data_IF_633673457485
#
_entry.id   IF_633673457485
#
_cell.length_a   1.000
_cell.length_b   1.000
_cell.length_c   1.000
_cell.angle_alpha   90.00
_cell.angle_beta   90.00
_cell.angle_gamma   90.00
#
_symmetry.space_group_name_H-M   'P 1'
#
loop_
_entity.id
_entity.type
_entity.pdbx_description
1 polymer ?
2 non-polymer ?
3 non-polymer ?
4 non-polymer ?
5 non-polymer ?
6 water ?
#
# COMPACT_ATOMS: atom_id res chain seq x y z
N UNK A 3 22.65 -13.68 14.40
CA UNK A 3 21.54 -13.34 13.46
C UNK A 3 20.22 -13.83 14.06
N UNK A 4 19.11 -13.13 13.79
CA UNK A 4 17.81 -13.37 14.47
C UNK A 4 17.05 -14.53 13.80
N UNK A 5 17.18 -14.72 12.48
CA UNK A 5 16.58 -15.87 11.75
C UNK A 5 17.51 -17.08 11.86
N UNK A 6 16.96 -18.25 12.21
CA UNK A 6 17.72 -19.51 12.31
C UNK A 6 18.01 -20.05 10.90
N UNK A 7 17.19 -19.69 9.90
CA UNK A 7 17.48 -19.94 8.46
C UNK A 7 16.73 -18.91 7.61
N UNK A 8 17.23 -18.68 6.40
CA UNK A 8 16.72 -17.62 5.49
C UNK A 8 15.60 -18.21 4.62
N UNK A 9 14.49 -18.58 5.25
CA UNK A 9 13.30 -19.22 4.62
C UNK A 9 12.05 -18.67 5.28
N UNK A 10 10.89 -18.91 4.66
CA UNK A 10 9.57 -18.56 5.26
C UNK A 10 9.44 -19.29 6.61
N UNK A 11 9.94 -20.54 6.68
CA UNK A 11 9.90 -21.35 7.93
C UNK A 11 10.72 -20.64 9.01
N UNK A 12 11.90 -20.12 8.66
CA UNK A 12 12.75 -19.34 9.59
C UNK A 12 12.04 -18.10 10.08
N UNK A 13 11.36 -17.38 9.19
CA UNK A 13 10.61 -16.14 9.54
C UNK A 13 9.46 -16.52 10.49
N UNK A 14 8.74 -17.60 10.21
CA UNK A 14 7.60 -18.06 11.04
C UNK A 14 8.08 -18.37 12.46
N UNK A 15 9.19 -19.10 12.60
CA UNK A 15 9.74 -19.45 13.94
C UNK A 15 10.13 -18.16 14.67
N UNK A 16 10.72 -17.20 13.96
CA UNK A 16 11.10 -15.88 14.54
C UNK A 16 9.84 -15.15 15.01
N UNK A 17 8.78 -15.16 14.20
CA UNK A 17 7.51 -14.45 14.54
C UNK A 17 6.86 -15.06 15.78
N UNK A 18 7.08 -16.37 16.04
CA UNK A 18 6.49 -17.09 17.21
C UNK A 18 7.43 -17.01 18.42
N UNK A 19 8.58 -16.33 18.28
CA UNK A 19 9.58 -16.13 19.36
C UNK A 19 9.28 -14.82 20.09
N UNK A 20 9.81 -14.65 21.30
CA UNK A 20 9.58 -13.44 22.15
C UNK A 20 10.31 -12.23 21.55
N UNK A 21 11.27 -12.45 20.65
CA UNK A 21 12.08 -11.38 20.01
C UNK A 21 11.23 -10.59 19.00
N UNK A 22 10.17 -11.19 18.44
CA UNK A 22 9.37 -10.57 17.37
C UNK A 22 8.03 -10.06 17.93
N UNK A 23 7.97 -8.76 18.22
CA UNK A 23 6.81 -8.09 18.86
C UNK A 23 6.16 -7.07 17.92
N UNK A 24 6.96 -6.42 17.07
CA UNK A 24 6.51 -5.23 16.29
C UNK A 24 6.85 -5.45 14.82
N UNK A 25 5.82 -5.63 13.99
CA UNK A 25 5.96 -5.87 12.53
C UNK A 25 5.55 -4.59 11.78
N UNK A 26 6.39 -4.13 10.87
CA UNK A 26 6.00 -3.09 9.87
C UNK A 26 5.76 -3.80 8.53
N UNK A 27 4.59 -3.59 7.93
CA UNK A 27 4.27 -4.00 6.55
C UNK A 27 4.51 -2.81 5.62
N UNK A 28 5.23 -3.06 4.52
CA UNK A 28 5.36 -2.14 3.36
C UNK A 28 4.67 -2.82 2.18
N UNK A 29 3.64 -2.21 1.63
CA UNK A 29 2.80 -2.88 0.59
C UNK A 29 2.62 -1.96 -0.62
N UNK A 30 2.48 -2.57 -1.79
CA UNK A 30 2.22 -1.89 -3.06
C UNK A 30 1.09 -2.54 -3.84
N UNK A 31 1.00 -2.23 -5.13
CA UNK A 31 -0.12 -2.60 -6.01
C UNK A 31 -0.31 -4.12 -6.06
N UNK A 32 0.77 -4.88 -5.86
CA UNK A 32 0.76 -6.34 -5.93
C UNK A 32 -0.14 -6.99 -4.87
N UNK A 33 -0.52 -6.28 -3.81
CA UNK A 33 -1.42 -6.87 -2.77
C UNK A 33 -2.88 -6.66 -3.16
N UNK A 34 -3.17 -5.92 -4.23
CA UNK A 34 -4.57 -5.58 -4.64
C UNK A 34 -4.92 -6.13 -6.04
N UNK A 35 -3.96 -6.68 -6.80
CA UNK A 35 -4.25 -7.21 -8.16
C UNK A 35 -5.23 -8.39 -8.06
N UNK A 36 -5.15 -9.22 -7.01
CA UNK A 36 -6.06 -10.39 -6.85
C UNK A 36 -7.47 -9.91 -6.46
N UNK A 37 -7.61 -8.65 -6.04
CA UNK A 37 -8.93 -8.01 -5.76
C UNK A 37 -9.50 -7.39 -7.04
N UNK A 38 -8.84 -7.57 -8.18
CA UNK A 38 -9.28 -7.06 -9.49
C UNK A 38 -9.01 -5.58 -9.65
N UNK A 39 -8.03 -5.05 -8.91
CA UNK A 39 -7.56 -3.64 -9.05
C UNK A 39 -6.20 -3.67 -9.73
N UNK A 40 -6.14 -3.46 -11.06
CA UNK A 40 -4.88 -3.39 -11.77
C UNK A 40 -3.92 -2.34 -11.18
N UNK A 41 -2.62 -2.61 -11.25
CA UNK A 41 -1.55 -1.64 -10.95
C UNK A 41 -1.52 -0.60 -12.07
N UNK A 42 -1.80 0.67 -11.77
CA UNK A 42 -1.85 1.77 -12.78
C UNK A 42 -0.45 1.97 -13.37
N UNK A 43 0.60 1.46 -12.70
CA UNK A 43 2.02 1.50 -13.18
C UNK A 43 2.35 0.30 -14.06
N UNK A 44 1.53 -0.76 -14.06
CA UNK A 44 1.76 -1.98 -14.89
C UNK A 44 1.56 -1.62 -16.37
N UNK A 45 2.45 -2.06 -17.28
CA UNK A 45 2.30 -1.76 -18.70
C UNK A 45 1.07 -2.44 -19.32
N UNK A 46 0.71 -3.62 -18.79
CA UNK A 46 -0.34 -4.52 -19.33
C UNK A 46 -1.74 -4.01 -18.97
N UNK A 47 -1.83 -3.11 -17.98
CA UNK A 47 -3.11 -2.57 -17.46
C UNK A 47 -3.01 -1.04 -17.38
N UNK A 53 -6.94 8.78 -24.06
CA UNK A 53 -6.51 10.02 -23.36
C UNK A 53 -5.84 11.00 -24.34
N UNK A 54 -5.69 10.62 -25.62
CA UNK A 54 -5.03 11.45 -26.66
C UNK A 54 -5.85 12.72 -26.91
N UNK A 55 -7.18 12.65 -26.76
CA UNK A 55 -8.13 13.75 -27.09
C UNK A 55 -7.89 14.97 -26.18
N UNK A 56 -7.28 14.77 -25.01
CA UNK A 56 -7.10 15.80 -23.96
C UNK A 56 -5.84 16.64 -24.21
N UNK A 57 -4.95 16.19 -25.11
CA UNK A 57 -3.71 16.90 -25.53
C UNK A 57 -2.78 17.12 -24.32
N UNK A 58 -2.37 16.03 -23.65
CA UNK A 58 -1.46 16.08 -22.47
C UNK A 58 -0.06 16.45 -22.94
N UNK A 59 0.53 17.58 -22.45
CA UNK A 59 1.89 17.97 -22.81
C UNK A 59 2.88 16.81 -22.76
N UNK A 60 2.80 16.00 -21.70
CA UNK A 60 3.52 14.71 -21.53
C UNK A 60 2.60 13.75 -20.79
N UNK A 61 2.73 12.41 -21.01
CA UNK A 61 1.79 11.43 -20.44
C UNK A 61 1.44 11.65 -18.97
N UNK A 62 2.45 11.93 -18.13
CA UNK A 62 2.33 11.97 -16.65
C UNK A 62 1.76 13.32 -16.16
N UNK A 63 1.39 14.22 -17.07
CA UNK A 63 0.75 15.53 -16.77
C UNK A 63 -0.62 15.31 -16.12
N UNK A 64 -1.30 14.20 -16.44
CA UNK A 64 -2.64 13.85 -15.88
C UNK A 64 -2.54 13.60 -14.36
N UNK A 65 -1.34 13.38 -13.82
CA UNK A 65 -1.10 13.17 -12.37
C UNK A 65 -0.22 14.30 -11.78
N UNK A 66 -0.08 15.42 -12.50
CA UNK A 66 0.72 16.59 -12.03
C UNK A 66 -0.23 17.65 -11.48
N UNK A 67 0.07 18.14 -10.27
CA UNK A 67 -0.81 19.06 -9.50
C UNK A 67 -1.15 20.35 -10.25
N UNK A 68 -0.16 21.00 -10.89
CA UNK A 68 -0.39 22.28 -11.61
C UNK A 68 -1.37 22.07 -12.76
N UNK A 69 -1.14 21.05 -13.59
CA UNK A 69 -2.01 20.76 -14.75
C UNK A 69 -3.42 20.39 -14.27
N UNK A 70 -3.50 19.57 -13.23
CA UNK A 70 -4.81 19.12 -12.69
C UNK A 70 -5.64 20.31 -12.21
N UNK A 71 -5.00 21.28 -11.55
CA UNK A 71 -5.73 22.45 -10.99
C UNK A 71 -6.34 23.32 -12.10
N UNK A 72 -5.72 23.36 -13.27
CA UNK A 72 -6.25 24.18 -14.40
C UNK A 72 -7.08 23.30 -15.34
N UNK A 73 -6.70 22.02 -15.49
CA UNK A 73 -7.42 21.07 -16.37
C UNK A 73 -7.69 19.76 -15.62
N UNK A 74 -8.71 19.70 -14.73
CA UNK A 74 -8.99 18.49 -13.96
C UNK A 74 -9.86 17.45 -14.69
N UNK A 75 -10.39 17.77 -15.81
CA UNK A 75 -11.31 16.91 -16.60
C UNK A 75 -10.64 15.58 -16.98
N UNK A 76 -9.46 15.57 -17.62
CA UNK A 76 -8.80 14.33 -18.02
C UNK A 76 -8.65 13.35 -16.85
N UNK A 77 -8.18 13.95 -15.61
CA UNK A 77 -7.97 13.11 -14.40
C UNK A 77 -9.28 12.46 -13.97
N UNK A 78 -10.37 13.23 -13.91
CA UNK A 78 -11.69 12.70 -13.46
C UNK A 78 -12.25 11.72 -14.50
N UNK A 79 -11.93 11.91 -15.77
CA UNK A 79 -12.39 10.94 -16.80
C UNK A 79 -11.67 9.62 -16.54
N UNK A 80 -10.37 9.68 -16.26
CA UNK A 80 -9.58 8.45 -15.97
C UNK A 80 -10.09 7.83 -14.67
N UNK A 81 -10.41 8.67 -13.68
CA UNK A 81 -10.92 8.17 -12.38
C UNK A 81 -12.17 7.32 -12.58
N UNK A 82 -13.10 7.77 -13.44
CA UNK A 82 -14.34 6.99 -13.69
C UNK A 82 -13.98 5.67 -14.37
N UNK A 83 -13.06 5.70 -15.34
CA UNK A 83 -12.67 4.49 -16.11
C UNK A 83 -11.95 3.48 -15.21
N UNK A 84 -11.11 3.93 -14.29
CA UNK A 84 -10.35 3.01 -13.40
C UNK A 84 -11.12 2.70 -12.11
N UNK A 85 -12.29 3.30 -11.91
CA UNK A 85 -13.03 3.03 -10.65
C UNK A 85 -13.36 1.54 -10.52
N UNK A 86 -12.89 0.84 -9.47
CA UNK A 86 -13.18 -0.58 -9.29
C UNK A 86 -14.69 -0.87 -9.19
N UNK A 87 -15.09 -2.06 -9.66
CA UNK A 87 -16.51 -2.49 -9.61
C UNK A 87 -16.89 -2.97 -8.22
N UNK A 88 -15.89 -3.31 -7.40
CA UNK A 88 -16.15 -3.78 -6.02
C UNK A 88 -14.88 -3.57 -5.19
N UNK A 89 -15.04 -3.42 -3.87
CA UNK A 89 -13.88 -3.24 -2.97
C UNK A 89 -13.85 -4.43 -2.01
N UNK A 90 -13.21 -5.50 -2.45
CA UNK A 90 -13.12 -6.76 -1.65
C UNK A 90 -11.65 -7.00 -1.34
N UNK A 91 -11.16 -6.74 -0.11
CA UNK A 91 -9.76 -6.97 0.24
C UNK A 91 -9.31 -8.43 0.04
N UNK A 92 -8.03 -8.58 -0.23
CA UNK A 92 -7.46 -9.93 -0.52
C UNK A 92 -7.05 -10.63 0.77
N UNK A 93 -6.60 -11.87 0.62
CA UNK A 93 -6.07 -12.70 1.76
C UNK A 93 -4.92 -11.93 2.42
N UNK A 94 -4.04 -11.34 1.61
CA UNK A 94 -2.91 -10.50 2.09
C UNK A 94 -3.44 -9.37 2.99
N UNK A 95 -4.49 -8.67 2.57
CA UNK A 95 -5.07 -7.58 3.40
C UNK A 95 -5.57 -8.14 4.74
N UNK A 96 -6.25 -9.29 4.71
CA UNK A 96 -6.79 -9.91 5.95
C UNK A 96 -5.66 -10.48 6.80
N UNK A 97 -4.54 -10.87 6.18
CA UNK A 97 -3.37 -11.34 6.95
C UNK A 97 -2.87 -10.19 7.83
N UNK A 98 -2.84 -8.97 7.27
CA UNK A 98 -2.42 -7.77 8.05
C UNK A 98 -3.44 -7.50 9.17
N UNK A 99 -4.73 -7.77 8.92
CA UNK A 99 -5.76 -7.61 9.98
C UNK A 99 -5.45 -8.60 11.11
N UNK A 100 -5.03 -9.82 10.76
CA UNK A 100 -4.66 -10.83 11.79
C UNK A 100 -3.45 -10.33 12.59
N UNK A 101 -2.49 -9.69 11.91
CA UNK A 101 -1.31 -9.12 12.62
C UNK A 101 -1.80 -8.10 13.65
N UNK A 102 -2.75 -7.25 13.27
CA UNK A 102 -3.32 -6.23 14.18
C UNK A 102 -4.02 -6.92 15.36
N UNK A 103 -4.84 -7.94 15.05
CA UNK A 103 -5.62 -8.69 16.08
C UNK A 103 -4.69 -9.36 17.09
N UNK A 104 -3.54 -9.85 16.63
CA UNK A 104 -2.57 -10.57 17.50
C UNK A 104 -1.58 -9.61 18.19
N UNK A 105 -1.79 -8.31 18.03
CA UNK A 105 -0.94 -7.27 18.67
C UNK A 105 0.46 -7.23 18.08
N UNK A 106 0.62 -7.63 16.83
CA UNK A 106 1.96 -7.65 16.18
C UNK A 106 2.12 -6.48 15.20
N UNK A 107 1.02 -5.82 14.82
CA UNK A 107 1.15 -4.77 13.78
C UNK A 107 1.55 -3.42 14.36
N UNK A 108 2.78 -2.98 14.07
CA UNK A 108 3.23 -1.63 14.50
C UNK A 108 2.65 -0.63 13.49
N UNK A 109 2.79 -0.91 12.21
CA UNK A 109 2.25 0.00 11.17
C UNK A 109 2.24 -0.66 9.80
N UNK A 110 1.28 -0.26 8.97
CA UNK A 110 1.25 -0.71 7.57
C UNK A 110 1.47 0.53 6.70
N UNK A 111 2.60 0.59 6.02
CA UNK A 111 2.90 1.69 5.06
C UNK A 111 2.43 1.20 3.69
N UNK A 112 1.46 1.88 3.10
CA UNK A 112 0.92 1.44 1.80
C UNK A 112 1.13 2.50 0.72
N UNK A 113 1.41 2.04 -0.49
CA UNK A 113 1.55 2.96 -1.66
C UNK A 113 0.21 2.94 -2.43
N UNK A 114 -0.75 2.13 -1.99
CA UNK A 114 -2.06 1.98 -2.67
C UNK A 114 -3.03 3.08 -2.24
N UNK A 115 -3.98 3.39 -3.11
CA UNK A 115 -5.00 4.45 -2.84
C UNK A 115 -6.39 3.83 -2.93
N UNK A 116 -6.48 2.50 -2.91
CA UNK A 116 -7.76 1.76 -3.12
C UNK A 116 -8.62 1.62 -1.87
N UNK A 117 -8.10 1.97 -0.68
CA UNK A 117 -8.77 1.92 0.67
C UNK A 117 -9.02 0.47 1.14
N UNK A 118 -8.38 -0.53 0.52
CA UNK A 118 -8.66 -1.95 0.92
C UNK A 118 -8.11 -2.23 2.33
N UNK A 119 -7.04 -1.55 2.74
CA UNK A 119 -6.50 -1.77 4.11
C UNK A 119 -7.57 -1.38 5.13
N UNK A 120 -8.25 -0.25 4.90
CA UNK A 120 -9.29 0.25 5.83
C UNK A 120 -10.51 -0.69 5.79
N UNK A 121 -10.87 -1.17 4.61
CA UNK A 121 -12.03 -2.09 4.48
C UNK A 121 -11.74 -3.42 5.19
N UNK A 122 -10.47 -3.85 5.16
CA UNK A 122 -10.04 -5.11 5.83
C UNK A 122 -9.95 -4.95 7.36
N UNK A 123 -10.05 -3.74 7.92
CA UNK A 123 -10.05 -3.61 9.38
C UNK A 123 -8.84 -2.89 9.95
N UNK A 124 -7.98 -2.36 9.09
CA UNK A 124 -6.83 -1.57 9.62
C UNK A 124 -7.38 -0.16 9.89
N UNK A 125 -7.05 0.40 11.06
CA UNK A 125 -7.57 1.74 11.43
C UNK A 125 -6.56 2.81 10.99
N UNK A 126 -6.96 4.08 11.02
CA UNK A 126 -6.06 5.19 10.59
C UNK A 126 -4.74 5.16 11.37
N UNK A 127 -4.79 4.90 12.69
CA UNK A 127 -3.57 4.84 13.54
C UNK A 127 -2.59 3.77 13.06
N UNK A 128 -3.09 2.64 12.54
CA UNK A 128 -2.25 1.52 12.04
C UNK A 128 -1.73 1.81 10.62
N UNK A 129 -2.20 2.87 9.97
CA UNK A 129 -1.87 3.08 8.54
C UNK A 129 -1.08 4.34 8.23
N UNK A 130 -0.21 4.22 7.23
CA UNK A 130 0.50 5.38 6.63
C UNK A 130 0.26 5.25 5.13
N UNK A 131 -0.72 5.99 4.62
CA UNK A 131 -1.01 5.99 3.17
C UNK A 131 0.01 6.94 2.54
N UNK A 132 1.20 6.38 2.24
CA UNK A 132 2.36 7.14 1.74
C UNK A 132 2.04 7.94 0.46
N UNK A 133 1.23 7.38 -0.43
CA UNK A 133 0.90 8.10 -1.69
C UNK A 133 -0.51 8.69 -1.60
N UNK A 134 -1.02 8.86 -0.38
CA UNK A 134 -2.36 9.43 -0.18
C UNK A 134 -3.45 8.39 -0.39
N UNK A 135 -4.69 8.85 -0.64
CA UNK A 135 -5.82 7.90 -0.80
C UNK A 135 -7.02 8.62 -1.40
N UNK A 136 -7.95 7.84 -1.97
CA UNK A 136 -9.23 8.36 -2.50
C UNK A 136 -10.27 8.33 -1.38
N UNK A 137 -9.92 7.79 -0.21
CA UNK A 137 -10.86 7.67 0.94
C UNK A 137 -11.47 9.04 1.26
N UNK A 138 -10.64 10.07 1.33
CA UNK A 138 -11.14 11.45 1.59
C UNK A 138 -10.66 12.36 0.46
N UNK A 139 -11.40 13.44 0.24
CA UNK A 139 -11.06 14.47 -0.78
C UNK A 139 -11.11 15.83 -0.09
N UNK A 140 -10.44 16.83 -0.65
CA UNK A 140 -10.50 18.16 0.00
C UNK A 140 -10.63 19.26 -1.04
N UNK A 141 -11.39 20.28 -0.68
CA UNK A 141 -11.46 21.49 -1.52
C UNK A 141 -10.04 22.08 -1.55
N UNK A 142 -9.56 22.48 -2.72
CA UNK A 142 -8.15 22.96 -2.87
C UNK A 142 -7.97 24.41 -2.41
N UNK A 143 -9.04 25.12 -2.07
CA UNK A 143 -8.90 26.52 -1.58
C UNK A 143 -8.25 26.50 -0.19
N UNK A 144 -7.12 27.19 -0.04
CA UNK A 144 -6.33 27.19 1.22
C UNK A 144 -7.14 27.66 2.43
N UNK A 145 -8.05 28.62 2.25
CA UNK A 145 -8.85 29.17 3.37
C UNK A 145 -10.07 28.31 3.67
N UNK A 146 -10.33 27.30 2.85
CA UNK A 146 -11.53 26.46 3.07
C UNK A 146 -11.14 25.03 3.43
N UNK A 147 -10.64 24.25 2.45
CA UNK A 147 -10.18 22.85 2.65
C UNK A 147 -11.31 21.96 3.21
N UNK A 148 -12.55 22.19 2.78
CA UNK A 148 -13.70 21.36 3.20
C UNK A 148 -13.40 19.91 2.82
N UNK A 149 -13.60 18.97 3.74
CA UNK A 149 -13.31 17.53 3.49
C UNK A 149 -14.55 16.81 2.98
N UNK A 150 -14.39 16.01 1.92
CA UNK A 150 -15.53 15.27 1.34
C UNK A 150 -15.24 13.76 1.40
N UNK A 151 -16.23 12.93 1.78
CA UNK A 151 -16.02 11.49 1.85
C UNK A 151 -16.05 10.86 0.46
N UNK A 152 -15.59 9.61 0.35
CA UNK A 152 -15.55 8.87 -0.94
C UNK A 152 -16.95 8.74 -1.56
N UNK A 153 -17.98 8.56 -0.74
CA UNK A 153 -19.38 8.45 -1.27
C UNK A 153 -19.73 9.69 -2.09
N UNK A 154 -19.36 10.88 -1.59
CA UNK A 154 -19.60 12.17 -2.28
C UNK A 154 -18.78 12.24 -3.56
N UNK A 155 -17.48 11.91 -3.48
CA UNK A 155 -16.57 11.98 -4.65
C UNK A 155 -16.97 10.94 -5.71
N UNK A 156 -17.41 9.76 -5.30
CA UNK A 156 -17.81 8.71 -6.27
C UNK A 156 -18.99 9.20 -7.12
N UNK A 157 -20.00 9.78 -6.47
CA UNK A 157 -21.19 10.30 -7.19
C UNK A 157 -20.74 11.31 -8.26
N UNK A 158 -19.85 12.23 -7.90
CA UNK A 158 -19.37 13.25 -8.87
C UNK A 158 -18.62 12.57 -10.02
N UNK A 159 -17.78 11.58 -9.69
CA UNK A 159 -16.96 10.88 -10.73
C UNK A 159 -17.87 10.16 -11.73
N UNK A 160 -18.88 9.44 -11.25
CA UNK A 160 -19.76 8.65 -12.14
C UNK A 160 -20.75 9.57 -12.89
N UNK A 161 -21.07 10.73 -12.32
CA UNK A 161 -22.00 11.69 -12.96
C UNK A 161 -21.29 12.50 -14.05
N UNK A 162 -19.95 12.46 -14.07
CA UNK A 162 -19.07 13.20 -15.01
C UNK A 162 -19.19 14.71 -14.75
N UNK A 163 -19.39 15.06 -13.49
CA UNK A 163 -19.51 16.46 -13.01
C UNK A 163 -18.21 16.77 -12.27
N UNK A 164 -17.41 17.71 -12.77
CA UNK A 164 -16.15 18.08 -12.08
C UNK A 164 -16.52 18.46 -10.64
N UNK A 165 -16.00 17.76 -9.61
CA UNK A 165 -16.39 18.04 -8.23
C UNK A 165 -16.00 19.45 -7.75
N UNK A 166 -17.00 20.20 -7.29
CA UNK A 166 -16.79 21.59 -6.79
C UNK A 166 -17.22 21.65 -5.32
N UNK A 167 -16.52 22.46 -4.52
CA UNK A 167 -16.84 22.59 -3.07
C UNK A 167 -18.21 23.25 -2.90
N UNK A 168 -19.02 22.74 -1.97
CA UNK A 168 -20.37 23.30 -1.71
C UNK A 168 -20.28 24.63 -0.98
N UNK A 169 -19.17 24.88 -0.27
CA UNK A 169 -18.99 26.14 0.50
C UNK A 169 -18.42 27.26 -0.39
N UNK A 170 -17.43 26.97 -1.24
CA UNK A 170 -16.76 28.08 -1.98
C UNK A 170 -16.68 27.87 -3.51
N UNK A 171 -17.17 26.74 -4.03
CA UNK A 171 -17.16 26.42 -5.49
C UNK A 171 -15.76 26.17 -6.05
N UNK A 172 -14.76 25.91 -5.21
CA UNK A 172 -13.39 25.59 -5.70
C UNK A 172 -13.34 24.12 -6.08
N UNK A 173 -12.28 23.74 -6.80
CA UNK A 173 -12.10 22.32 -7.20
C UNK A 173 -11.88 21.46 -5.95
N UNK A 174 -12.49 20.28 -5.91
CA UNK A 174 -12.27 19.29 -4.82
C UNK A 174 -11.37 18.18 -5.37
N UNK A 175 -10.24 17.94 -4.71
CA UNK A 175 -9.19 17.01 -5.17
C UNK A 175 -9.17 15.79 -4.25
N UNK A 176 -9.18 14.56 -4.79
CA UNK A 176 -8.90 13.37 -3.99
C UNK A 176 -7.56 13.51 -3.26
N UNK A 177 -7.46 12.99 -2.04
CA UNK A 177 -6.27 13.13 -1.17
C UNK A 177 -5.13 12.20 -1.63
N UNK A 178 -5.00 11.95 -2.94
CA UNK A 178 -3.81 11.25 -3.50
C UNK A 178 -2.70 12.28 -3.65
N UNK A 179 -1.44 11.84 -3.58
CA UNK A 179 -0.24 12.70 -3.79
C UNK A 179 -0.01 12.81 -5.30
N UNK A 180 -0.40 13.92 -5.91
CA UNK A 180 -0.08 14.22 -7.33
C UNK A 180 1.41 14.49 -7.43
N UNK A 181 2.01 14.27 -8.61
CA UNK A 181 3.37 14.75 -8.92
C UNK A 181 3.37 16.26 -8.66
N UNK A 182 4.42 16.77 -8.00
CA UNK A 182 4.54 18.18 -7.60
C UNK A 182 4.04 18.43 -6.19
N UNK A 183 3.39 17.43 -5.55
CA UNK A 183 3.00 17.48 -4.12
C UNK A 183 4.00 16.67 -3.29
N UNK A 184 4.26 17.09 -2.06
CA UNK A 184 5.06 16.37 -1.04
C UNK A 184 4.30 15.11 -0.60
N UNK A 185 5.01 14.05 -0.24
CA UNK A 185 4.42 12.94 0.56
C UNK A 185 3.92 13.55 1.87
N UNK A 186 2.87 12.99 2.48
CA UNK A 186 2.31 13.56 3.71
C UNK A 186 3.38 13.64 4.81
N UNK A 187 3.34 14.70 5.63
CA UNK A 187 4.20 14.86 6.83
C UNK A 187 4.16 13.58 7.66
N UNK A 188 2.97 12.97 7.78
CA UNK A 188 2.71 11.72 8.55
C UNK A 188 3.71 10.63 8.15
N UNK A 189 4.02 10.52 6.85
CA UNK A 189 4.97 9.51 6.31
C UNK A 189 6.33 9.66 7.00
N UNK A 190 6.88 10.88 7.00
CA UNK A 190 8.24 11.17 7.52
C UNK A 190 8.26 11.03 9.04
N UNK A 191 7.25 11.54 9.75
CA UNK A 191 7.23 11.52 11.24
C UNK A 191 7.04 10.09 11.75
N UNK A 192 6.13 9.32 11.16
CA UNK A 192 5.92 7.89 11.53
C UNK A 192 7.19 7.08 11.22
N UNK A 193 7.80 7.29 10.06
CA UNK A 193 9.04 6.58 9.66
C UNK A 193 10.11 6.81 10.75
N UNK A 194 10.25 8.05 11.21
CA UNK A 194 11.33 8.46 12.17
C UNK A 194 11.16 7.72 13.50
N UNK A 195 9.92 7.46 13.92
CA UNK A 195 9.58 6.79 15.20
C UNK A 195 9.52 5.28 15.02
N UNK A 196 8.83 4.81 13.97
CA UNK A 196 8.50 3.36 13.80
C UNK A 196 9.76 2.54 13.58
N UNK A 197 10.75 3.05 12.85
CA UNK A 197 11.92 2.25 12.42
C UNK A 197 12.93 2.15 13.56
N UNK A 198 12.68 2.81 14.69
CA UNK A 198 13.42 2.60 15.97
C UNK A 198 12.91 1.34 16.69
N UNK A 199 11.73 0.84 16.30
CA UNK A 199 10.92 -0.12 17.12
C UNK A 199 10.68 -1.43 16.37
N UNK A 200 11.04 -1.53 15.09
CA UNK A 200 10.60 -2.63 14.19
C UNK A 200 11.44 -3.89 14.47
N UNK A 201 10.77 -5.04 14.61
CA UNK A 201 11.39 -6.38 14.80
C UNK A 201 11.36 -7.17 13.50
N UNK A 202 10.42 -6.86 12.60
CA UNK A 202 10.27 -7.56 11.31
C UNK A 202 9.71 -6.60 10.27
N UNK A 203 10.34 -6.55 9.11
CA UNK A 203 9.83 -5.81 7.94
C UNK A 203 9.22 -6.81 6.96
N UNK A 204 7.91 -6.72 6.75
CA UNK A 204 7.17 -7.58 5.81
C UNK A 204 6.85 -6.74 4.57
N UNK A 205 7.56 -6.98 3.47
CA UNK A 205 7.45 -6.19 2.22
C UNK A 205 6.64 -7.03 1.23
N UNK A 206 5.47 -6.56 0.80
CA UNK A 206 4.56 -7.39 -0.01
C UNK A 206 4.02 -6.60 -1.20
N UNK A 207 4.09 -7.19 -2.40
CA UNK A 207 3.43 -6.68 -3.60
C UNK A 207 3.96 -5.31 -4.01
N UNK A 208 5.27 -5.09 -3.90
CA UNK A 208 5.93 -3.85 -4.38
C UNK A 208 7.29 -4.21 -4.99
N UNK A 209 7.62 -3.60 -6.14
CA UNK A 209 8.92 -3.74 -6.83
C UNK A 209 9.96 -2.78 -6.22
N UNK A 210 9.56 -1.96 -5.25
CA UNK A 210 10.48 -1.03 -4.52
C UNK A 210 11.23 -0.15 -5.53
N UNK A 211 10.52 0.37 -6.54
CA UNK A 211 11.08 1.23 -7.61
C UNK A 211 10.63 2.69 -7.43
N UNK A 212 9.65 2.96 -6.57
CA UNK A 212 9.12 4.33 -6.33
C UNK A 212 9.76 4.87 -5.05
N UNK A 213 10.36 6.06 -5.14
CA UNK A 213 11.07 6.75 -4.03
C UNK A 213 10.23 7.93 -3.57
N UNK A 214 10.32 8.36 -2.29
CA UNK A 214 11.23 7.77 -1.30
C UNK A 214 10.71 6.51 -0.56
N UNK A 215 9.53 6.00 -0.92
CA UNK A 215 8.92 4.84 -0.24
C UNK A 215 9.90 3.66 -0.20
N UNK A 216 10.55 3.34 -1.31
CA UNK A 216 11.45 2.16 -1.45
C UNK A 216 12.59 2.24 -0.43
N UNK A 217 13.09 3.44 -0.16
CA UNK A 217 14.24 3.70 0.75
C UNK A 217 13.90 3.33 2.20
N UNK A 218 12.63 3.11 2.53
CA UNK A 218 12.21 2.67 3.89
C UNK A 218 12.96 1.40 4.30
N UNK A 219 13.27 0.50 3.36
CA UNK A 219 13.95 -0.79 3.71
C UNK A 219 15.32 -0.48 4.35
N UNK A 220 15.95 0.63 3.97
CA UNK A 220 17.29 1.04 4.47
C UNK A 220 17.18 1.69 5.86
N UNK A 221 15.96 1.97 6.33
CA UNK A 221 15.69 2.62 7.64
C UNK A 221 15.56 1.54 8.73
N UNK A 222 15.47 0.25 8.36
CA UNK A 222 15.39 -0.86 9.33
C UNK A 222 16.72 -0.98 10.07
N UNK A 223 16.72 -1.27 11.38
CA UNK A 223 17.95 -1.64 12.08
C UNK A 223 18.64 -2.80 11.36
N UNK A 224 19.96 -2.90 11.49
CA UNK A 224 20.79 -3.89 10.77
C UNK A 224 20.34 -5.33 11.10
N UNK A 225 19.83 -5.58 12.32
CA UNK A 225 19.46 -6.94 12.78
C UNK A 225 18.06 -7.33 12.28
N UNK A 226 17.22 -6.36 11.90
CA UNK A 226 15.78 -6.57 11.62
C UNK A 226 15.60 -7.47 10.40
N UNK A 227 15.05 -8.70 10.54
CA UNK A 227 14.74 -9.53 9.37
C UNK A 227 13.77 -8.82 8.42
N UNK A 228 13.95 -9.05 7.13
CA UNK A 228 13.11 -8.44 6.07
C UNK A 228 12.64 -9.55 5.15
N UNK A 229 11.32 -9.80 5.14
CA UNK A 229 10.69 -10.83 4.28
C UNK A 229 10.00 -10.11 3.13
N UNK A 230 10.39 -10.46 1.91
CA UNK A 230 9.71 -9.99 0.67
C UNK A 230 8.78 -11.11 0.20
N UNK A 231 7.47 -10.82 0.12
CA UNK A 231 6.48 -11.69 -0.56
C UNK A 231 6.05 -10.94 -1.83
N UNK A 232 6.48 -11.43 -2.98
CA UNK A 232 6.35 -10.68 -4.25
C UNK A 232 6.54 -11.64 -5.42
N UNK A 233 5.94 -11.35 -6.56
CA UNK A 233 6.04 -12.20 -7.77
C UNK A 233 7.51 -12.24 -8.24
N UNK A 234 8.25 -11.14 -8.06
CA UNK A 234 9.68 -11.04 -8.47
C UNK A 234 10.55 -10.56 -7.31
N UNK A 235 11.79 -11.02 -7.28
CA UNK A 235 12.85 -10.50 -6.38
C UNK A 235 12.95 -8.98 -6.61
N UNK A 236 13.01 -8.20 -5.52
CA UNK A 236 13.05 -6.73 -5.55
C UNK A 236 13.85 -6.22 -4.35
N UNK A 237 14.42 -5.02 -4.48
CA UNK A 237 15.05 -4.29 -3.37
C UNK A 237 16.56 -4.49 -3.30
N UNK A 238 17.13 -5.33 -4.17
CA UNK A 238 18.61 -5.47 -4.27
C UNK A 238 19.16 -4.19 -4.91
N UNK A 239 20.32 -3.72 -4.47
CA UNK A 239 21.02 -2.54 -5.06
C UNK A 239 21.16 -2.77 -6.56
N UNK A 240 20.82 -1.76 -7.37
CA UNK A 240 21.00 -1.80 -8.84
C UNK A 240 22.50 -1.72 -9.14
N UNK A 241 23.06 -2.62 -9.98
CA UNK A 241 24.50 -2.66 -10.22
C UNK A 241 25.05 -1.37 -10.84
N UNK A 242 24.19 -0.61 -11.52
CA UNK A 242 24.53 0.68 -12.18
C UNK A 242 24.28 1.84 -11.21
N UNK A 243 23.07 1.97 -10.67
CA UNK A 243 22.70 3.04 -9.72
C UNK A 243 23.53 2.88 -8.43
N UNK A 244 23.73 1.64 -7.99
CA UNK A 244 24.47 1.27 -6.76
C UNK A 244 25.87 1.88 -6.71
N UNK A 245 26.48 2.14 -7.87
CA UNK A 245 27.78 2.85 -7.99
C UNK A 245 27.60 4.29 -7.50
N UNK A 251 21.47 0.25 1.84
CA UNK A 251 20.92 -0.84 2.65
C UNK A 251 20.02 -1.77 1.85
N UNK A 252 20.43 -2.10 0.61
CA UNK A 252 19.67 -2.95 -0.33
C UNK A 252 19.48 -4.36 0.23
N UNK A 253 18.52 -5.10 -0.33
CA UNK A 253 18.25 -6.52 0.02
C UNK A 253 19.45 -7.38 -0.37
N UNK A 254 19.82 -8.34 0.48
CA UNK A 254 20.80 -9.40 0.16
C UNK A 254 20.16 -10.74 0.50
N UNK A 255 19.54 -11.39 -0.50
CA UNK A 255 18.84 -12.69 -0.35
C UNK A 255 19.81 -13.86 -0.52
N UNK A 256 20.74 -13.76 -1.49
CA UNK A 256 21.34 -14.96 -2.12
C UNK A 256 22.88 -15.00 -2.02
N UNK A 257 23.56 -13.98 -1.50
CA UNK A 257 25.04 -13.99 -1.35
C UNK A 257 25.43 -14.81 -0.11
N UNK A 258 26.71 -15.16 0.02
CA UNK A 258 27.24 -15.89 1.21
C UNK A 258 27.21 -14.97 2.44
N UNK A 259 27.04 -13.66 2.25
CA UNK A 259 26.97 -12.64 3.34
C UNK A 259 25.51 -12.42 3.78
N UNK A 260 24.53 -13.03 3.09
CA UNK A 260 23.10 -12.91 3.43
C UNK A 260 22.88 -13.43 4.85
N UNK A 261 22.14 -12.70 5.68
CA UNK A 261 21.93 -13.05 7.11
C UNK A 261 20.51 -12.76 7.59
N UNK A 262 19.67 -12.00 6.87
CA UNK A 262 18.37 -11.55 7.45
C UNK A 262 17.28 -11.33 6.39
N UNK A 263 17.60 -11.37 5.09
CA UNK A 263 16.63 -11.06 4.02
C UNK A 263 16.15 -12.38 3.39
N UNK A 264 14.83 -12.51 3.24
CA UNK A 264 14.18 -13.72 2.68
C UNK A 264 13.24 -13.27 1.57
N UNK A 265 13.32 -13.92 0.41
CA UNK A 265 12.42 -13.69 -0.74
C UNK A 265 11.52 -14.93 -0.90
N UNK A 266 10.22 -14.75 -0.75
CA UNK A 266 9.20 -15.76 -1.13
C UNK A 266 8.55 -15.29 -2.44
N UNK A 267 8.82 -16.00 -3.53
CA UNK A 267 8.43 -15.56 -4.89
C UNK A 267 7.11 -16.24 -5.29
N UNK A 268 6.08 -15.42 -5.51
CA UNK A 268 4.74 -15.86 -5.92
C UNK A 268 3.73 -14.77 -5.65
N UNK A 269 2.44 -15.09 -5.78
CA UNK A 269 1.32 -14.16 -5.51
C UNK A 269 1.30 -13.87 -4.00
N UNK A 270 1.02 -12.62 -3.63
CA UNK A 270 0.98 -12.18 -2.20
C UNK A 270 -0.02 -13.05 -1.41
N UNK A 271 -1.16 -13.39 -2.00
CA UNK A 271 -2.20 -14.22 -1.33
C UNK A 271 -1.61 -15.58 -0.96
N UNK A 272 -0.88 -16.20 -1.90
CA UNK A 272 -0.30 -17.56 -1.71
C UNK A 272 0.80 -17.49 -0.65
N UNK A 273 1.63 -16.45 -0.66
CA UNK A 273 2.70 -16.25 0.32
C UNK A 273 2.15 -16.03 1.72
N UNK A 274 1.15 -15.17 1.86
CA UNK A 274 0.53 -14.86 3.17
C UNK A 274 -0.21 -16.10 3.68
N UNK A 275 -0.87 -16.85 2.80
CA UNK A 275 -1.54 -18.13 3.19
C UNK A 275 -0.49 -19.10 3.73
N UNK A 276 0.64 -19.25 3.02
CA UNK A 276 1.76 -20.15 3.42
C UNK A 276 2.27 -19.73 4.80
N UNK A 277 2.49 -18.43 5.02
CA UNK A 277 3.00 -17.91 6.31
C UNK A 277 1.95 -18.15 7.41
N UNK A 278 0.69 -17.80 7.16
CA UNK A 278 -0.42 -18.04 8.12
C UNK A 278 -0.43 -19.52 8.52
N UNK A 279 -0.28 -20.41 7.54
CA UNK A 279 -0.34 -21.87 7.76
C UNK A 279 0.79 -22.28 8.72
N UNK A 280 2.02 -21.80 8.49
CA UNK A 280 3.18 -22.08 9.37
C UNK A 280 2.87 -21.59 10.80
N UNK A 281 2.19 -20.45 10.93
CA UNK A 281 1.92 -19.80 12.23
C UNK A 281 0.73 -20.45 12.96
N UNK A 282 0.00 -21.37 12.32
CA UNK A 282 -1.22 -21.98 12.89
C UNK A 282 -2.43 -21.07 12.74
N UNK A 283 -2.36 -20.09 11.83
CA UNK A 283 -3.43 -19.08 11.62
C UNK A 283 -4.30 -19.41 10.40
N UNK A 284 -4.05 -20.53 9.69
CA UNK A 284 -4.72 -20.75 8.38
C UNK A 284 -6.24 -20.80 8.55
N UNK A 285 -6.75 -21.54 9.55
CA UNK A 285 -8.22 -21.65 9.78
C UNK A 285 -8.79 -20.26 10.13
N UNK A 286 -8.11 -19.53 11.02
CA UNK A 286 -8.52 -18.16 11.43
C UNK A 286 -8.59 -17.26 10.18
N UNK A 287 -7.60 -17.34 9.31
CA UNK A 287 -7.53 -16.48 8.10
C UNK A 287 -8.65 -16.87 7.13
N UNK A 288 -8.86 -18.18 6.91
CA UNK A 288 -9.96 -18.68 6.04
C UNK A 288 -11.30 -18.17 6.56
N UNK A 289 -11.55 -18.27 7.86
CA UNK A 289 -12.85 -17.90 8.49
C UNK A 289 -13.05 -16.39 8.35
N UNK A 290 -12.00 -15.60 8.61
CA UNK A 290 -12.06 -14.12 8.53
C UNK A 290 -12.37 -13.70 7.08
N UNK A 291 -11.61 -14.24 6.11
CA UNK A 291 -11.76 -13.86 4.67
C UNK A 291 -13.15 -14.24 4.19
N UNK A 292 -13.60 -15.47 4.46
CA UNK A 292 -14.91 -15.98 3.96
C UNK A 292 -16.03 -15.12 4.57
N UNK A 293 -15.92 -14.76 5.85
CA UNK A 293 -16.93 -13.91 6.55
C UNK A 293 -16.98 -12.53 5.91
N UNK A 294 -15.83 -11.87 5.76
CA UNK A 294 -15.77 -10.47 5.25
C UNK A 294 -16.18 -10.45 3.77
N UNK A 295 -15.71 -11.42 2.98
CA UNK A 295 -16.10 -11.55 1.55
C UNK A 295 -17.61 -11.73 1.43
N UNK A 296 -18.21 -12.57 2.28
CA UNK A 296 -19.67 -12.82 2.28
C UNK A 296 -20.39 -11.50 2.58
N UNK A 297 -19.92 -10.78 3.60
CA UNK A 297 -20.50 -9.49 4.03
C UNK A 297 -20.45 -8.49 2.87
N UNK A 298 -19.29 -8.35 2.23
CA UNK A 298 -19.08 -7.39 1.09
C UNK A 298 -19.95 -7.81 -0.09
N UNK A 299 -20.03 -9.11 -0.38
CA UNK A 299 -20.83 -9.65 -1.51
C UNK A 299 -22.32 -9.29 -1.29
N UNK A 300 -22.79 -9.28 -0.04
CA UNK A 300 -24.21 -9.05 0.33
C UNK A 300 -24.54 -7.55 0.31
N UNK A 301 -23.54 -6.68 0.31
CA UNK A 301 -23.70 -5.19 0.27
C UNK A 301 -23.54 -4.70 -1.17
N UNK A 302 -23.08 -5.58 -2.07
CA UNK A 302 -22.59 -5.26 -3.44
C UNK A 302 -23.71 -5.41 -4.46
#
# INVERSE_FOLDING_TARGET
SERLLDELTLEGVARYMQSERCRRVICLVGAGISTSAGIPDFRSPSTGLYDNLEKYHLPYPEAIFEISYFKKHPEPFFALAKELYPGQFKPTICHYFMRLLKDKGLLLRCYTQNIDTLERIAGLEQEDLVEAHGTFYTSHCVSASCRHEYPLSWMKEKIFSEVTPKCEDCQSLVKPDIVFFGESLPARFFSCMQSDFLKVDLLLVMGTSLQVQPFASLISKAPLSTPRLLINKEKAGQSDPFLGMIMGLGGGMDFDSKKAYRDVAWLGECDQGCLALAELLGWKKELEDLVRREHASIDAQS
#
